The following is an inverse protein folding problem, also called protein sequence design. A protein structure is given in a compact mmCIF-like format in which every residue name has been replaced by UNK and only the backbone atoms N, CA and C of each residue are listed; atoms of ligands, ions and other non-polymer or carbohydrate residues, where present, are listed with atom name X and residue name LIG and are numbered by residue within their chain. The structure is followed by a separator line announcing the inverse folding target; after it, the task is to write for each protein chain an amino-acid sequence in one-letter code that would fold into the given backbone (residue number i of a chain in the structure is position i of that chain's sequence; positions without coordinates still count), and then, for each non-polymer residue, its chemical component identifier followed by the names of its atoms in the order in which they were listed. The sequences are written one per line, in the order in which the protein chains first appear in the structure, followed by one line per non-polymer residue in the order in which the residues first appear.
data_IF_373906206497
#
_entry.id   IF_373906206497
#
_cell.length_a   1.000
_cell.length_b   1.000
_cell.length_c   1.000
_cell.angle_alpha   90.00
_cell.angle_beta   90.00
_cell.angle_gamma   90.00
#
_symmetry.space_group_name_H-M   'P 1'
#
loop_
_entity.id
_entity.type
_entity.pdbx_description
1 polymer ?
#
# COMPACT_ATOMS: atom_id res chain seq x y z
N UNK A 1 -13.69 -1.75 5.12
CA UNK A 1 -13.60 -1.87 3.89
C UNK A 1 -12.74 -0.39 2.97
N UNK A 2 -14.01 -0.04 2.81
CA UNK A 2 -13.71 1.10 1.99
C UNK A 2 -12.99 2.31 2.67
N UNK A 3 -13.43 2.65 3.75
CA UNK A 3 -12.51 3.31 4.49
C UNK A 3 -11.35 3.66 4.80
N UNK A 4 -10.65 2.02 4.66
CA UNK A 4 -9.28 1.27 4.74
C UNK A 4 -8.50 2.00 3.26
N UNK A 5 -9.21 1.59 2.09
CA UNK A 5 -9.36 1.51 1.00
C UNK A 5 -8.66 3.01 0.53
N UNK A 6 -9.66 4.05 0.75
CA UNK A 6 -9.24 5.41 0.89
C UNK A 6 -8.28 6.13 1.59
N UNK A 7 -7.98 5.51 2.91
CA UNK A 7 -7.31 6.28 3.93
C UNK A 7 -5.23 5.75 3.11
N UNK A 8 -5.30 4.14 2.78
CA UNK A 8 -4.49 4.15 2.19
C UNK A 8 -4.22 4.72 0.66
N UNK A 9 -5.11 4.83 0.19
CA UNK A 9 -5.20 5.89 -1.07
C UNK A 9 -5.07 7.36 -1.18
N UNK A 10 -5.25 7.71 -0.21
CA UNK A 10 -4.56 9.43 0.02
C UNK A 10 -3.19 9.45 0.50
N UNK A 11 -3.27 8.31 1.29
CA UNK A 11 -1.53 8.42 1.62
C UNK A 11 -0.92 7.99 0.52
N UNK A 12 -1.24 7.14 -0.48
CA UNK A 12 -0.36 6.97 -1.95
C UNK A 12 -0.14 8.13 -2.66
N UNK A 13 -1.78 9.18 -3.15
CA UNK A 13 -1.56 10.56 -3.24
C UNK A 13 0.01 10.82 -2.45
N UNK A 14 -0.55 11.27 -1.41
CA UNK A 14 1.08 11.46 -1.02
C UNK A 14 2.41 11.60 -1.23
N UNK A 15 2.52 9.93 -1.14
CA UNK A 15 3.92 9.43 -1.69
C UNK A 15 4.37 9.68 -2.56
N UNK A 16 3.22 9.47 -3.44
CA UNK A 16 3.40 9.71 -5.05
C UNK A 16 3.97 10.85 -5.71
N UNK A 17 3.61 12.07 -4.47
CA UNK A 17 3.71 13.78 -5.08
C UNK A 17 5.09 14.12 -4.56
N UNK A 18 5.67 13.20 -3.27
CA UNK A 18 6.91 13.32 -2.83
C UNK A 18 7.96 12.65 -3.67
N UNK A 19 7.95 11.54 -4.18
CA UNK A 19 9.21 10.61 -5.28
C UNK A 19 8.78 11.92 -6.92
N UNK A 20 10.58 11.55 -6.52
CA UNK A 20 11.17 12.02 -7.89
C UNK A 20 11.21 11.36 -9.09
N UNK A 21 11.31 9.78 -8.76
CA UNK A 21 11.90 8.97 -9.67
C UNK A 21 11.40 8.37 -10.70
N UNK A 22 11.35 7.86 -11.49
CA UNK A 22 10.40 7.62 -12.86
C UNK A 22 9.64 6.29 -12.49
N UNK A 23 8.21 6.58 -12.56
CA UNK A 23 7.41 4.70 -12.00
C UNK A 23 6.10 5.57 -12.53
N UNK A 24 5.23 4.34 -12.29
CA UNK A 24 3.78 4.53 -12.85
C UNK A 24 2.74 5.22 -11.79
N UNK A 25 2.33 6.51 -11.44
CA UNK A 25 1.63 6.62 -10.53
C UNK A 25 0.52 6.23 -10.48
N UNK A 26 -0.30 5.89 -11.39
CA UNK A 26 -1.57 5.86 -12.22
C UNK A 26 -1.82 4.20 -11.19
N UNK A 27 -0.65 3.77 -11.36
CA UNK A 27 -0.65 1.92 -11.37
C UNK A 27 -0.65 2.12 -9.86
N UNK A 28 -0.07 2.91 -9.08
CA UNK A 28 0.50 2.52 -7.46
C UNK A 28 -0.85 3.35 -6.87
N UNK A 29 -1.50 4.20 -7.44
CA UNK A 29 -2.92 5.08 -6.72
C UNK A 29 -4.58 3.76 -7.26
N UNK A 30 -4.16 2.68 -8.42
CA UNK A 30 -4.69 2.13 -8.27
C UNK A 30 -4.42 0.67 -7.64
N UNK A 31 -3.71 0.18 -7.35
CA UNK A 31 -2.97 -0.77 -6.32
C UNK A 31 -3.17 -0.46 -4.72
N UNK A 32 -2.80 0.81 -4.57
CA UNK A 32 -3.59 1.47 -3.12
C UNK A 32 -5.16 1.24 -3.07
N UNK A 33 -5.87 1.46 -3.87
CA UNK A 33 -7.25 1.62 -4.09
C UNK A 33 -7.85 0.16 -3.96
N UNK A 34 -7.03 -0.93 -4.67
CA UNK A 34 -7.38 -2.13 -4.39
C UNK A 34 -7.08 -3.33 -4.42
N UNK A 35 -6.04 -3.20 -3.30
CA UNK A 35 -4.95 -4.06 -2.93
C UNK A 35 -5.92 -5.37 -2.16
N UNK A 36 -6.62 -4.82 -1.16
CA UNK A 36 -7.55 -5.38 -0.44
C UNK A 36 -8.49 -6.17 -0.54
N UNK A 37 -9.01 -5.94 -1.93
CA UNK A 37 -10.12 -6.61 -2.51
C UNK A 37 -11.22 -7.57 -2.71
N UNK A 38 -10.01 -8.22 -2.25
CA UNK A 38 -10.62 -9.87 -1.76
C UNK A 38 -10.84 -10.00 -0.51
N UNK A 39 -10.92 -9.07 0.37
CA UNK A 39 -11.64 -8.99 1.58
C UNK A 39 -13.31 -9.15 0.90
N UNK A 40 -13.67 -8.54 0.12
CA UNK A 40 -15.28 -8.63 -0.12
C UNK A 40 -15.64 -10.35 -0.16
N UNK A 41 -15.32 -11.11 -0.87
CA UNK A 41 -15.10 -12.28 -0.83
C UNK A 41 -14.34 -13.07 1.09
N UNK A 42 -13.53 -12.87 1.81
CA UNK A 42 -13.10 -13.10 2.57
C UNK A 42 -12.97 -12.06 3.61
N UNK A 43 -14.79 -11.73 4.51
CA UNK A 43 -14.98 -10.69 5.31
C UNK A 43 -14.26 -11.34 6.55
N UNK A 44 -14.26 -12.61 6.97
CA UNK A 44 -13.25 -12.91 8.11
C UNK A 44 -12.10 -12.08 8.16
N UNK A 45 -11.36 -12.17 6.98
CA UNK A 45 -9.99 -11.11 6.57
C UNK A 45 -9.96 -10.10 7.26
N UNK A 46 -11.37 -9.24 7.25
CA UNK A 46 -11.62 -7.34 7.28
C UNK A 46 -11.11 -7.12 8.94
N UNK A 47 -11.12 -7.83 9.73
CA UNK A 47 -10.42 -7.81 11.17
C UNK A 47 -10.01 -9.12 11.83
N UNK A 48 -10.08 -10.32 11.39
CA UNK A 48 -8.87 -11.33 11.35
C UNK A 48 -7.44 -11.33 10.54
N UNK A 49 -6.43 -12.53 11.27
CA UNK A 49 -5.62 -12.78 10.17
C UNK A 49 -5.96 -13.72 9.28
N UNK A 50 -5.27 -13.44 7.74
CA UNK A 50 -5.77 -14.38 6.89
C UNK A 50 -5.18 -13.30 5.80
N UNK A 51 -4.91 -14.59 4.29
CA UNK A 51 -4.22 -14.12 2.98
C UNK A 51 -4.90 -14.61 1.94
N UNK A 52 -6.23 -14.82 2.02
CA UNK A 52 -6.92 -15.51 1.10
C UNK A 52 -7.67 -14.37 0.03
N UNK A 53 -7.70 -13.11 0.37
CA UNK A 53 -7.95 -12.10 -0.03
C UNK A 53 -7.01 -11.62 -0.88
N UNK A 54 -5.73 -12.09 -1.08
CA UNK A 54 -4.41 -11.85 -1.83
C UNK A 54 -4.59 -12.54 -3.45
N UNK A 55 -5.02 -13.65 -3.37
CA UNK A 55 -5.12 -14.49 -4.85
C UNK A 55 -6.57 -14.04 -5.30
N UNK A 56 -7.60 -14.16 -3.88
CA UNK A 56 -9.23 -13.95 -4.59
C UNK A 56 -9.44 -12.59 -5.40
N UNK A 57 -8.81 -11.40 -4.48
CA UNK A 57 -8.48 -10.30 -4.96
C UNK A 57 -8.11 -9.98 -6.64
N UNK A 58 -6.77 -10.67 -6.78
CA UNK A 58 -6.42 -11.05 -7.83
C UNK A 58 -7.22 -11.33 -9.00
N UNK A 59 -7.72 -12.67 -8.42
CA UNK A 59 -8.81 -13.61 -9.66
C UNK A 59 -9.67 -12.92 -10.12
N UNK A 60 -10.60 -11.76 -8.72
CA UNK A 60 -11.69 -11.08 -8.70
C UNK A 60 -11.13 -10.29 -9.88
N UNK A 61 -9.89 -9.47 -9.83
CA UNK A 61 -9.93 -8.18 -10.53
C UNK A 61 -9.71 -8.63 -12.19
N UNK A 62 -8.60 -9.78 -12.59
CA UNK A 62 -8.85 -10.41 -13.83
C UNK A 62 -10.47 -10.70 -14.34
N UNK A 63 -11.00 -10.72 -13.76
CA UNK A 63 -12.44 -11.73 -14.51
C UNK A 63 -13.41 -10.38 -14.23
N UNK A 64 -12.86 -9.39 -14.16
CA UNK A 64 -13.57 -7.89 -14.28
C UNK A 64 -12.36 -7.50 -15.65
N UNK A 65 -11.89 -8.06 -15.92
CA UNK A 65 -11.20 -7.93 -17.20
C UNK A 65 -10.01 -6.53 -17.15
N UNK A 66 -9.33 -6.38 -15.37
CA UNK A 66 -8.11 -5.60 -15.37
C UNK A 66 -6.99 -6.48 -15.83
N UNK A 67 -6.08 -5.49 -16.25
CA UNK A 67 -4.77 -6.45 -16.69
C UNK A 67 -3.98 -7.27 -15.72
N UNK A 68 -2.96 -7.99 -15.92
CA UNK A 68 -2.55 -8.61 -14.65
C UNK A 68 -1.96 -7.65 -14.25
N UNK A 69 -0.68 -6.88 -14.61
CA UNK A 69 -0.19 -5.65 -14.45
C UNK A 69 -0.96 -4.89 -13.27
N UNK A 70 -2.43 -4.37 -13.55
CA UNK A 70 -2.81 -3.97 -12.43
C UNK A 70 -2.90 -4.78 -11.28
N UNK A 71 -3.93 -5.88 -11.04
CA UNK A 71 -4.22 -7.04 -10.58
C UNK A 71 -3.11 -7.13 -9.25
N UNK A 72 -2.03 -7.29 -10.13
CA UNK A 72 -0.83 -7.96 -9.00
C UNK A 72 -0.67 -7.41 -7.59
N UNK A 73 -1.08 -6.00 -7.70
CA UNK A 73 -1.43 -5.44 -6.50
C UNK A 73 -1.96 -6.03 -5.21
N UNK A 74 -3.14 -6.99 -5.91
CA UNK A 74 -4.08 -7.61 -4.65
C UNK A 74 -3.55 -8.74 -4.57
N UNK A 75 -1.97 -9.03 -4.78
CA UNK A 75 -1.50 -10.03 -4.00
C UNK A 75 0.05 -9.75 -3.47
N UNK A 76 0.38 -9.05 -4.29
CA UNK A 76 1.79 -8.13 -3.78
C UNK A 76 2.07 -7.52 -2.72
N UNK A 77 0.97 -6.69 -2.43
CA UNK A 77 0.86 -5.65 -1.21
C UNK A 77 1.89 -6.75 0.17
N UNK A 78 1.33 -7.99 0.56
CA UNK A 78 1.38 -8.71 1.41
C UNK A 78 2.81 -9.20 0.91
N UNK A 79 3.30 -9.39 0.28
CA UNK A 79 4.80 -10.01 -0.54
C UNK A 79 5.62 -9.26 -0.91
N UNK A 80 6.23 -8.26 -0.27
CA UNK A 80 6.85 -6.86 -0.94
C UNK A 80 8.62 -7.48 -0.91
N UNK A 81 8.39 -8.10 -0.21
CA UNK A 81 10.14 -8.92 0.41
C UNK A 81 10.06 -10.39 -1.15
N UNK A 82 9.39 -10.37 -1.85
CA UNK A 82 9.58 -11.31 -3.19
C UNK A 82 10.43 -10.42 -4.00
N UNK A 83 11.52 -11.35 -4.72
CA UNK A 83 12.21 -10.91 -5.90
C UNK A 83 11.89 -10.09 -7.16
N UNK A 84 10.43 -10.44 -7.37
CA UNK A 84 9.87 -9.84 -8.81
C UNK A 84 9.47 -8.43 -8.43
N UNK A 85 9.01 -8.27 -7.07
CA UNK A 85 8.79 -6.69 -6.92
C UNK A 85 9.11 -5.58 -7.56
N UNK A 86 8.14 -4.98 -8.27
CA UNK A 86 8.53 -3.41 -9.06
C UNK A 86 8.14 -2.40 -7.61
N UNK A 87 8.74 -1.13 -8.25
CA UNK A 87 8.97 0.13 -7.36
C UNK A 87 7.20 0.33 -6.70
N UNK A 88 6.49 0.53 -7.81
CA UNK A 88 5.42 0.56 -7.42
C UNK A 88 4.64 -0.40 -6.73
N UNK A 89 4.92 -1.53 -6.48
CA UNK A 89 4.16 -2.68 -5.63
C UNK A 89 5.01 -2.08 -4.07
N UNK A 90 6.30 -1.88 -4.44
CA UNK A 90 6.72 -1.26 -2.81
C UNK A 90 5.93 -0.32 -2.38
N UNK A 91 5.85 0.80 -3.07
CA UNK A 91 5.13 2.40 -2.66
C UNK A 91 3.62 1.91 -2.40
N UNK A 92 2.71 0.81 -3.01
CA UNK A 92 1.95 0.06 -2.50
C UNK A 92 1.56 -0.29 -1.17
N UNK A 93 2.82 -0.89 -0.92
CA UNK A 93 2.67 -1.59 0.68
C UNK A 93 3.29 -0.54 1.65
N UNK A 94 3.91 0.02 1.30
CA UNK A 94 4.50 1.40 2.14
C UNK A 94 3.38 2.29 2.42
N UNK A 95 2.65 3.02 1.65
CA UNK A 95 0.95 3.09 1.84
C UNK A 95 0.28 2.38 2.65
N UNK A 96 0.12 1.32 2.96
CA UNK A 96 -0.46 0.58 3.41
C UNK A 96 0.01 0.10 5.18
N UNK A 97 1.50 0.45 4.85
CA UNK A 97 2.05 0.67 6.48
C UNK A 97 1.70 1.95 7.07
N UNK A 98 2.12 2.48 6.07
CA UNK A 98 2.60 4.13 6.70
C UNK A 98 1.30 4.53 6.88
N UNK A 99 0.10 4.36 6.69
CA UNK A 99 -1.00 5.06 7.09
C UNK A 99 -1.65 5.00 8.10
N UNK A 100 -1.26 4.18 8.76
CA UNK A 100 -1.33 4.03 10.33
C UNK A 100 -0.45 3.97 11.17
N UNK A 101 0.61 4.73 10.62
CA UNK A 101 2.29 5.18 11.38
C UNK A 101 2.75 3.47 11.27
N UNK A 102 2.42 2.61 10.91
CA UNK A 102 3.63 1.83 11.24
C UNK A 102 4.72 1.91 9.85
N UNK A 103 6.17 1.65 10.38
CA UNK A 103 7.27 2.07 9.99
C UNK A 103 8.16 0.82 9.87
N UNK A 104 8.54 0.00 9.18
CA UNK A 104 9.09 -1.38 8.26
C UNK A 104 10.11 -1.08 7.68
N UNK A 105 11.44 -1.04 8.60
CA UNK A 105 12.75 -1.03 8.08
C UNK A 105 13.43 -1.64 6.86
N UNK A 106 12.70 -2.91 6.43
CA UNK A 106 12.96 -3.77 5.08
C UNK A 106 12.58 -3.03 3.90
N UNK A 107 11.28 -2.43 4.34
CA UNK A 107 10.68 -2.07 3.12
C UNK A 107 10.99 -0.50 2.80
N UNK A 108 11.33 0.25 3.93
CA UNK A 108 11.87 1.64 3.38
C UNK A 108 13.23 1.24 2.88
N UNK A 109 14.20 0.50 3.49
CA UNK A 109 15.63 -0.25 2.69
C UNK A 109 14.94 0.08 1.33
N UNK A 110 14.71 -0.98 0.75
CA UNK A 110 13.93 -1.48 -0.28
C UNK A 110 13.55 -0.15 -1.18
N UNK A 111 12.55 0.83 -0.92
CA UNK A 111 12.09 2.19 -1.10
C UNK A 111 13.14 2.72 -1.66
N UNK A 112 13.88 2.62 -0.47
CA UNK A 112 15.35 4.12 -0.99
C UNK A 112 16.06 3.71 -1.89
N UNK A 113 16.24 2.50 -1.94
CA UNK A 113 17.09 2.08 -3.09
C UNK A 113 16.59 1.95 -4.55
N UNK A 114 15.37 2.10 -4.59
CA UNK A 114 15.10 2.60 -5.61
C UNK A 114 14.73 3.78 -6.13
N UNK A 115 14.85 4.68 -5.41
CA UNK A 115 14.87 6.73 -5.59
C UNK A 115 16.17 6.67 -6.17
N UNK A 116 17.34 6.05 -5.97
CA UNK A 116 18.82 6.24 -6.33
C UNK A 116 19.23 7.35 -5.52
N UNK A 117 20.38 7.88 -5.97
CA UNK A 117 21.22 8.78 -5.11
C UNK A 117 22.13 8.15 -4.16
N UNK A 118 22.31 8.95 -3.18
CA UNK A 118 23.25 8.70 -2.18
C UNK A 118 22.49 8.29 -1.15
N UNK A 119 22.83 6.89 -0.57
CA UNK A 119 21.81 5.79 -0.07
C UNK A 119 21.18 6.62 1.41
N UNK A 120 22.19 7.77 1.96
CA UNK A 120 22.03 7.95 3.35
C UNK A 120 21.17 9.30 3.62
N UNK A 121 21.08 9.82 2.20
CA UNK A 121 20.34 11.25 1.70
C UNK A 121 19.06 10.87 1.70
N UNK A 122 18.88 9.86 0.51
CA UNK A 122 17.78 9.33 0.33
C UNK A 122 16.90 8.91 1.64
N UNK A 123 17.86 7.79 2.15
CA UNK A 123 17.03 7.21 3.44
C UNK A 123 16.32 8.44 4.36
N UNK A 124 17.20 9.25 4.96
CA UNK A 124 16.65 10.37 5.19
C UNK A 124 15.46 11.49 5.28
N UNK A 125 15.60 11.57 3.62
CA UNK A 125 14.42 11.98 3.11
C UNK A 125 13.41 11.68 2.96
N UNK A 126 13.15 9.84 3.18
CA UNK A 126 12.00 9.45 3.16
C UNK A 126 12.06 9.09 4.40
N UNK A 127 12.57 8.85 5.17
CA UNK A 127 12.28 9.22 7.01
C UNK A 127 11.58 10.46 7.41
N UNK A 128 11.85 11.41 6.99
CA UNK A 128 11.37 12.73 6.97
C UNK A 128 9.86 12.50 6.61
N UNK A 129 9.69 12.15 5.59
CA UNK A 129 8.31 11.83 4.75
C UNK A 129 7.62 11.34 5.47
N UNK A 130 7.94 9.75 5.81
CA UNK A 130 7.46 8.79 6.75
C UNK A 130 6.72 9.52 7.92
N UNK A 131 7.37 10.18 8.48
CA UNK A 131 6.87 10.81 9.81
C UNK A 131 6.21 11.68 10.02
N UNK A 132 6.43 12.75 8.83
CA UNK A 132 5.06 13.95 8.61
C UNK A 132 4.13 12.82 8.52
N UNK A 133 4.08 11.62 7.11
CA UNK A 133 2.94 11.15 6.98
C UNK A 133 2.22 10.66 8.70
N UNK A 134 3.58 10.20 8.89
CA UNK A 134 2.76 9.21 9.96
C UNK A 134 2.39 9.97 11.48
N UNK A 135 2.26 11.47 11.19
CA UNK A 135 2.42 12.39 12.42
C UNK A 135 0.30 12.58 12.55
N UNK A 136 0.05 12.14 11.11
CA UNK A 136 -1.37 12.18 10.43
C UNK A 136 -1.93 10.67 11.05
N UNK A 137 -1.15 9.79 11.37
CA UNK A 137 -2.39 8.23 11.64
C UNK A 137 -3.51 8.57 12.68
N UNK A 138 -3.33 8.99 13.84
CA UNK A 138 -4.64 9.03 14.93
C UNK A 138 -5.57 9.69 14.39
N UNK A 139 -5.35 10.59 13.44
CA UNK A 139 -6.85 11.05 12.77
C UNK A 139 -7.37 9.79 12.12
N UNK A 140 -6.22 9.23 10.92
CA UNK A 140 -6.98 7.95 10.18
C UNK A 140 -7.47 7.11 10.80
N UNK A 141 -7.23 6.85 11.90
CA UNK A 141 -7.18 5.26 12.92
C UNK A 141 -8.47 5.98 13.47
N UNK A 142 -8.59 7.13 13.97
CA UNK A 142 -10.31 7.68 14.43
C UNK A 142 -11.05 7.27 12.68
N UNK A 143 -10.95 8.06 12.34
CA UNK A 143 -11.27 7.78 10.98
C UNK A 143 -12.23 6.29 10.70
N UNK A 144 -11.19 5.96 10.45
CA UNK A 144 -11.46 4.20 10.20
C UNK A 144 -12.37 3.28 11.04
N UNK A 145 -12.20 3.44 12.20
CA UNK A 145 -13.07 3.14 13.51
C UNK A 145 -14.50 3.67 13.55
N UNK A 146 -14.78 4.81 12.79
CA UNK A 146 -16.01 4.98 12.39
C UNK A 146 -16.62 4.43 11.44
N UNK A 147 -16.21 3.46 10.89
CA UNK A 147 -16.80 2.26 9.94
C UNK A 147 -16.07 1.02 9.99
N UNK A 148 -16.95 0.55 11.28
CA UNK A 148 -16.29 -0.68 11.67
C UNK A 148 -16.38 -1.91 10.32
N UNK A 149 -15.62 -2.76 10.21
CA UNK A 149 -16.02 -4.08 9.31
C UNK A 149 -16.68 -4.90 10.10
N UNK A 150 -16.83 -5.40 11.28
CA UNK A 150 -18.00 -5.96 11.92
C UNK A 150 -19.31 -5.85 12.23
N UNK A 151 -20.00 -6.79 11.52
CA UNK A 151 -21.46 -6.74 11.62
C UNK A 151 -22.08 -7.98 12.12
#
# INVERSE_FOLDING_TARGET
MGAHLRLVHDVAVTLTGWVRADFDVPAVLFGAATHDIGKILHPAELSGPGSLHEVAGYSLLLSQGIEEASARFARTHGSWDAADVTFEDLLVSLADKVWKGKRVPELEQRVTARLGGPAWETFLALDDELERIAAGADARLAFQAAYPTTG
#
